data_IF_940873619305
#
_entry.id   IF_940873619305
#
_cell.length_a   1.000
_cell.length_b   1.000
_cell.length_c   1.000
_cell.angle_alpha   90.00
_cell.angle_beta   90.00
_cell.angle_gamma   90.00
#
_symmetry.space_group_name_H-M   'P 1'
#
loop_
_entity.id
_entity.type
_entity.pdbx_description
1 polymer ?
#
# COMPACT_ATOMS: atom_id res chain seq x y z
N UNK A 1 -4.40 5.52 -3.22
CA UNK A 1 -5.76 5.04 -3.51
C UNK A 1 -5.69 3.25 -3.87
N UNK A 2 -4.66 2.46 -3.41
CA UNK A 2 -4.81 1.22 -3.85
C UNK A 2 -6.09 0.33 -3.05
N UNK A 3 -5.68 0.55 -1.74
CA UNK A 3 -6.85 -0.35 -0.48
C UNK A 3 -8.62 0.16 -0.80
N UNK A 4 -8.98 1.39 -1.03
CA UNK A 4 -10.03 1.50 -1.59
C UNK A 4 -10.30 1.08 -3.23
N UNK A 5 -9.34 0.96 -4.31
CA UNK A 5 -9.54 0.03 -5.18
C UNK A 5 -10.06 -1.38 -4.75
N UNK A 6 -9.27 -2.05 -4.05
CA UNK A 6 -9.27 -3.54 -3.48
C UNK A 6 -10.83 -3.50 -3.15
N UNK A 7 -11.35 -2.65 -2.13
CA UNK A 7 -12.47 -2.51 -1.42
C UNK A 7 -13.41 -2.27 -2.26
N UNK A 8 -13.65 -1.68 -3.49
CA UNK A 8 -14.70 -1.63 -4.69
C UNK A 8 -14.57 -2.90 -5.45
N UNK A 9 -13.08 -3.73 -5.80
CA UNK A 9 -12.89 -4.94 -6.45
C UNK A 9 -13.39 -6.13 -5.52
N UNK A 10 -14.25 -6.22 -4.29
CA UNK A 10 -14.95 -6.76 -3.38
C UNK A 10 -16.02 -6.54 -3.41
N UNK A 11 -16.90 -5.76 -4.41
CA UNK A 11 -18.16 -5.26 -4.44
C UNK A 11 -18.82 -4.04 -3.23
N UNK A 12 -18.12 -3.47 -2.81
CA UNK A 12 -17.54 -2.90 -1.08
C UNK A 12 -18.25 -1.49 -2.02
N UNK A 13 -19.39 -0.24 -1.32
CA UNK A 13 -18.92 0.67 -1.47
C UNK A 13 -18.41 1.81 -0.29
N UNK A 14 -17.06 1.74 -0.30
CA UNK A 14 -16.65 2.43 1.54
C UNK A 14 -16.37 4.51 0.59
N UNK A 15 -16.98 4.66 2.23
CA UNK A 15 -17.50 6.70 1.95
C UNK A 15 -15.77 7.03 1.97
N UNK A 16 -15.47 7.03 0.83
CA UNK A 16 -13.72 7.41 0.67
C UNK A 16 -13.32 8.85 1.29
N UNK A 17 -14.46 9.75 1.52
CA UNK A 17 -14.49 11.17 2.71
C UNK A 17 -14.47 10.05 4.08
N UNK A 18 -15.10 9.44 3.90
CA UNK A 18 -15.15 9.27 6.14
C UNK A 18 -13.74 8.34 6.22
N UNK A 19 -13.30 7.79 5.07
CA UNK A 19 -11.82 7.17 5.59
C UNK A 19 -10.88 7.82 5.48
N UNK A 20 -10.89 8.34 4.18
CA UNK A 20 -9.62 9.66 4.54
C UNK A 20 -9.58 10.66 5.83
N UNK A 21 -11.04 10.94 6.24
CA UNK A 21 -10.61 11.80 7.11
C UNK A 21 -10.57 10.81 8.61
N UNK A 22 -11.07 9.90 8.55
CA UNK A 22 -10.99 9.21 9.91
C UNK A 22 -8.98 8.81 9.93
N UNK A 23 -8.39 8.24 8.77
CA UNK A 23 -6.75 8.10 8.71
C UNK A 23 -6.37 9.15 9.33
N UNK A 24 -7.01 10.54 8.49
CA UNK A 24 -6.31 11.71 9.11
C UNK A 24 -6.36 12.01 10.59
N UNK A 25 -7.54 12.35 11.21
CA UNK A 25 -7.87 12.18 12.28
C UNK A 25 -6.90 11.31 13.67
N UNK A 26 -6.81 9.68 13.00
CA UNK A 26 -5.91 9.33 13.64
C UNK A 26 -4.25 9.22 13.79
N UNK A 27 -4.00 9.57 12.37
CA UNK A 27 -2.79 10.48 12.00
C UNK A 27 -2.48 11.84 12.32
N UNK A 28 -3.28 12.67 12.93
CA UNK A 28 -3.07 14.25 13.36
C UNK A 28 -3.01 13.38 15.61
N UNK A 29 -3.58 12.53 16.00
CA UNK A 29 -3.51 11.82 17.52
C UNK A 29 -2.34 10.95 17.16
N UNK A 30 -1.78 10.51 16.68
CA UNK A 30 -0.85 9.56 16.55
C UNK A 30 0.42 10.56 16.40
N UNK A 31 0.56 11.55 15.93
CA UNK A 31 1.53 12.30 14.91
C UNK A 31 2.37 12.97 16.83
N UNK A 32 1.97 13.63 17.60
CA UNK A 32 2.71 13.41 18.70
C UNK A 32 3.30 12.60 19.91
N UNK A 33 2.88 11.13 19.16
CA UNK A 33 3.54 9.69 20.10
C UNK A 33 4.84 9.62 19.00
N UNK A 34 5.12 9.97 17.41
CA UNK A 34 5.88 9.41 17.01
C UNK A 34 5.56 8.25 16.12
N UNK A 35 3.80 8.30 15.83
CA UNK A 35 3.99 7.03 15.25
C UNK A 35 3.81 7.34 13.85
N UNK A 36 4.27 6.22 12.88
CA UNK A 36 3.87 6.20 11.91
C UNK A 36 2.36 6.70 11.15
N UNK A 37 2.80 7.22 9.62
CA UNK A 37 1.52 6.64 8.76
C UNK A 37 0.70 5.84 8.80
N UNK A 38 -0.53 5.97 9.16
CA UNK A 38 -1.48 5.34 8.66
C UNK A 38 -2.40 5.24 7.62
N UNK A 39 -2.25 4.32 7.33
CA UNK A 39 -2.90 4.26 5.36
C UNK A 39 -4.12 3.39 5.03
N UNK A 40 -4.32 2.66 4.31
CA UNK A 40 -5.22 1.97 3.87
C UNK A 40 -4.13 0.61 2.74
N UNK A 41 -3.79 -0.16 3.77
CA UNK A 41 -3.38 -1.53 2.95
C UNK A 41 -3.79 -2.54 2.01
N UNK A 42 -3.58 -2.09 0.85
CA UNK A 42 -4.31 -2.96 -0.45
C UNK A 42 -4.01 -4.51 -0.26
N UNK A 43 -2.79 -5.26 0.58
CA UNK A 43 -2.69 -6.77 0.92
C UNK A 43 -3.70 -7.21 1.64
N UNK A 44 -3.43 -6.61 2.81
CA UNK A 44 -4.18 -7.11 3.71
C UNK A 44 -5.86 -7.15 3.96
N UNK A 45 -5.88 -5.81 2.76
CA UNK A 45 -7.51 -5.78 2.74
C UNK A 45 -8.06 -6.88 1.87
N UNK A 46 -6.78 -7.33 0.95
CA UNK A 46 -7.62 -8.48 0.22
C UNK A 46 -7.81 -9.39 0.87
N UNK A 47 -6.54 -10.21 1.71
CA UNK A 47 -6.56 -11.12 3.08
C UNK A 47 -7.96 -11.29 3.47
N UNK A 48 -8.57 -9.82 4.45
CA UNK A 48 -9.63 -10.06 5.08
C UNK A 48 -10.92 -9.67 4.69
N UNK A 49 -10.51 -9.55 3.16
CA UNK A 49 -12.00 -9.61 2.39
C UNK A 49 -12.57 -10.65 1.70
N UNK A 50 -11.12 -11.64 1.74
CA UNK A 50 -11.40 -13.17 0.86
C UNK A 50 -12.79 -14.02 1.37
N UNK A 51 -12.71 -14.92 1.01
CA UNK A 51 -14.15 -15.79 0.76
C UNK A 51 -13.76 -16.61 2.05
N UNK A 52 -12.51 -16.87 2.51
CA UNK A 52 -12.18 -17.41 3.94
C UNK A 52 -11.88 -16.84 5.17
N UNK A 53 -12.16 -15.70 5.11
CA UNK A 53 -12.30 -14.89 6.56
C UNK A 53 -13.87 -15.35 7.06
N UNK A 54 -14.92 -15.12 6.23
CA UNK A 54 -16.38 -15.22 6.50
C UNK A 54 -16.90 -15.27 5.53
N UNK A 55 -17.72 -16.30 5.68
CA UNK A 55 -18.83 -16.79 4.25
C UNK A 55 -19.86 -15.34 3.92
N UNK A 56 -20.50 -14.68 5.31
CA UNK A 56 -21.35 -13.54 5.43
C UNK A 56 -20.01 -12.21 4.79
N UNK A 57 -20.30 -11.48 3.76
CA UNK A 57 -19.59 -10.52 3.52
C UNK A 57 -19.55 -9.34 4.21
N UNK A 58 -20.95 -9.09 4.96
CA UNK A 58 -20.94 -8.54 5.84
C UNK A 58 -20.46 -7.95 7.63
N UNK A 59 -19.77 -9.76 7.64
CA UNK A 59 -19.62 -10.25 8.71
C UNK A 59 -17.61 -10.12 8.62
N UNK A 60 -17.25 -9.94 7.17
CA UNK A 60 -15.81 -10.40 6.82
C UNK A 60 -14.90 -8.85 7.87
N UNK A 61 -15.49 -8.04 8.56
CA UNK A 61 -14.58 -6.93 9.35
C UNK A 61 -13.85 -7.81 10.43
N UNK A 62 -14.12 -8.92 10.98
CA UNK A 62 -14.02 -9.85 12.07
C UNK A 62 -12.45 -10.03 11.76
N UNK A 63 -11.85 -10.50 10.31
CA UNK A 63 -11.09 -10.61 10.33
C UNK A 63 -9.69 -9.21 10.31
N UNK A 64 -10.62 -8.07 10.10
CA UNK A 64 -9.58 -7.24 10.44
C UNK A 64 -9.66 -6.73 11.55
N UNK A 65 -10.51 -7.13 12.69
CA UNK A 65 -10.28 -6.62 14.09
C UNK A 65 -9.42 -7.58 14.85
N UNK A 66 -9.48 -8.92 14.30
CA UNK A 66 -8.44 -10.33 15.03
C UNK A 66 -6.98 -9.65 14.51
N UNK A 67 -6.69 -9.83 13.13
CA UNK A 67 -5.54 -8.66 12.25
C UNK A 67 -4.94 -7.27 13.28
N UNK A 68 -5.78 -6.42 13.62
CA UNK A 68 -5.25 -5.39 14.84
C UNK A 68 -5.21 -5.82 16.03
N UNK A 69 -5.94 -6.73 16.37
CA UNK A 69 -5.58 -7.15 18.35
C UNK A 69 -4.46 -8.05 17.92
N UNK A 70 -4.20 -8.92 17.08
CA UNK A 70 -2.42 -9.30 16.49
C UNK A 70 -1.43 -8.58 16.48
N UNK A 71 -2.16 -7.21 15.59
CA UNK A 71 -0.55 -6.14 15.52
C UNK A 71 -0.07 -5.48 16.83
N UNK A 72 -1.23 -5.06 17.59
CA UNK A 72 -1.24 -4.68 19.05
C UNK A 72 -0.34 -5.47 19.76
N UNK A 73 -0.49 -6.84 19.89
CA UNK A 73 0.28 -7.61 20.64
C UNK A 73 1.65 -7.52 19.81
N UNK A 74 1.96 -7.85 19.01
CA UNK A 74 2.94 -8.15 18.12
C UNK A 74 3.87 -6.59 18.49
N UNK A 75 3.33 -5.68 18.61
CA UNK A 75 3.64 -4.02 18.37
C UNK A 75 4.37 -4.12 19.89
N UNK A 76 3.65 -4.14 20.89
CA UNK A 76 4.27 -4.29 22.25
C UNK A 76 5.38 -5.32 22.50
N UNK A 77 5.61 -6.21 21.47
CA UNK A 77 6.99 -7.02 21.77
C UNK A 77 7.47 -6.59 20.54
N UNK A 78 7.67 -5.23 19.89
CA UNK A 78 8.38 -4.76 18.71
C UNK A 78 9.33 -4.69 19.11
N UNK A 79 10.42 -4.56 20.09
CA UNK A 79 11.29 -4.61 20.81
C UNK A 79 12.56 -6.15 20.58
N UNK A 80 11.54 -7.12 21.25
CA UNK A 80 12.19 -8.33 21.03
C UNK A 80 12.58 -8.83 19.63
N UNK A 81 11.40 -8.55 18.83
CA UNK A 81 10.83 -8.78 17.58
C UNK A 81 12.17 -8.34 16.75
N UNK A 82 12.42 -6.75 16.78
CA UNK A 82 13.70 -6.66 15.82
C UNK A 82 14.96 -7.02 16.73
N UNK A 83 15.06 -7.67 17.75
CA UNK A 83 16.42 -7.94 18.18
C UNK A 83 16.22 -9.54 17.63
N UNK A 84 15.54 -10.02 17.87
CA UNK A 84 15.70 -11.57 16.91
C UNK A 84 15.99 -11.28 15.38
N UNK A 85 15.48 -10.11 14.46
CA UNK A 85 15.90 -9.72 13.24
C UNK A 85 17.25 -9.13 13.17
N UNK A 86 17.70 -8.45 14.06
CA UNK A 86 19.24 -8.10 14.43
C UNK A 86 20.32 -9.07 14.42
N UNK A 87 19.73 -10.04 14.83
CA UNK A 87 20.83 -11.47 14.94
C UNK A 87 20.89 -12.16 13.92
N UNK A 88 19.68 -12.19 12.57
CA UNK A 88 20.40 -12.65 11.63
C UNK A 88 20.91 -11.80 10.60
N UNK A 89 21.90 -12.52 9.37
CA UNK A 89 22.34 -11.83 8.48
C UNK A 89 21.82 -11.07 7.86
N UNK A 90 21.95 -9.59 6.97
CA UNK A 90 21.13 -8.54 6.66
C UNK A 90 20.55 -9.02 5.35
N UNK A 91 21.45 -10.09 4.83
CA UNK A 91 20.98 -10.39 3.37
C UNK A 91 19.91 -11.61 3.18
N UNK A 92 19.69 -12.28 4.48
CA UNK A 92 18.69 -12.96 4.90
C UNK A 92 17.17 -12.12 4.52
N UNK A 93 17.60 -11.33 5.61
CA UNK A 93 16.50 -10.34 6.17
C UNK A 93 15.60 -9.50 4.49
N UNK A 94 16.52 -9.16 3.63
CA UNK A 94 16.90 -8.38 2.46
C UNK A 94 15.74 -9.30 1.53
N UNK A 95 16.57 -10.72 1.75
CA UNK A 95 15.93 -11.59 0.72
C UNK A 95 14.33 -11.94 0.88
N UNK A 96 14.08 -12.16 2.14
CA UNK A 96 12.42 -12.82 2.72
C UNK A 96 11.99 -11.01 2.47
N UNK A 97 12.28 -10.27 2.81
CA UNK A 97 11.17 -8.94 2.40
C UNK A 97 11.17 -8.55 1.07
N UNK A 98 11.89 -8.90 -0.13
CA UNK A 98 11.90 -8.78 -1.60
C UNK A 98 10.82 -10.01 -1.58
N UNK A 99 11.28 -11.51 -1.56
CA UNK A 99 10.42 -12.13 -1.67
C UNK A 99 8.65 -12.03 -1.48
N UNK A 100 8.67 -11.60 -0.42
CA UNK A 100 7.17 -11.00 0.09
C UNK A 100 6.44 -9.85 -1.11
N UNK A 101 7.37 -9.16 -0.66
CA UNK A 101 6.80 -8.14 -2.14
C UNK A 101 6.56 -8.49 -3.69
N UNK A 102 7.28 -9.34 -4.13
CA UNK A 102 7.07 -9.76 -5.21
C UNK A 102 5.43 -9.98 -6.07
N UNK A 103 5.07 -10.55 -4.94
CA UNK A 103 3.60 -10.51 -4.95
C UNK A 103 2.54 -9.34 -5.22
N UNK A 104 3.26 -8.65 -4.60
CA UNK A 104 2.72 -7.25 -4.33
C UNK A 104 2.71 -6.13 -5.72
N UNK A 105 3.85 -6.38 -6.27
CA UNK A 105 4.47 -5.35 -7.60
C UNK A 105 4.07 -6.10 -8.17
N UNK A 106 4.42 -7.37 -8.91
CA UNK A 106 3.19 -8.02 -9.65
C UNK A 106 1.86 -7.26 -10.37
N UNK A 107 1.13 -7.74 -8.67
CA UNK A 107 -0.21 -7.42 -8.87
C UNK A 107 -0.43 -5.87 -9.69
N UNK A 108 0.59 -4.85 -8.71
CA UNK A 108 0.42 -3.69 -8.66
C UNK A 108 0.94 -3.19 -10.56
N UNK A 109 2.04 -3.86 -11.23
CA UNK A 109 2.28 -3.63 -12.18
C UNK A 109 1.02 -4.31 -13.27
N UNK A 110 0.54 -5.20 -13.31
CA UNK A 110 -0.48 -5.81 -14.11
C UNK A 110 -2.03 -5.14 -13.51
N UNK A 111 -2.27 -4.51 -12.90
CA UNK A 111 -3.38 -3.34 -12.58
C UNK A 111 -2.98 -1.94 -13.12
N UNK A 112 -1.60 -1.59 -13.00
CA UNK A 112 -1.36 -0.47 -13.69
C UNK A 112 -1.38 -0.47 -15.02
N UNK A 113 -0.93 -1.49 -15.70
CA UNK A 113 -1.06 -1.88 -17.16
C UNK A 113 -2.14 -1.85 -17.78
N UNK A 114 -3.43 -2.41 -16.86
CA UNK A 114 -4.35 -2.93 -17.57
C UNK A 114 -5.16 -1.85 -18.87
N UNK A 115 -5.17 -0.91 -18.23
CA UNK A 115 -5.89 0.44 -19.44
C UNK A 115 -5.04 0.34 -20.51
N UNK A 116 -5.08 0.23 -21.77
CA UNK A 116 -4.69 0.64 -23.27
C UNK A 116 -3.87 1.69 -23.10
N UNK A 117 -4.52 2.80 -22.75
CA UNK A 117 -4.70 4.47 -23.00
C UNK A 117 -3.65 4.89 -22.12
N UNK A 118 -3.33 4.09 -20.35
CA UNK A 118 -2.33 4.64 -20.19
C UNK A 118 -1.36 4.22 -19.30
N UNK A 119 -1.19 3.14 -20.39
CA UNK A 119 -0.03 2.07 -20.32
C UNK A 119 1.11 2.54 -20.05
N UNK A 120 1.50 3.64 -21.26
CA UNK A 120 2.77 4.51 -21.81
C UNK A 120 3.36 5.30 -19.93
N UNK A 121 1.96 5.54 -19.69
CA UNK A 121 2.03 6.76 -18.66
C UNK A 121 2.34 5.97 -17.07
N UNK A 122 1.67 4.72 -17.00
CA UNK A 122 1.77 3.63 -16.03
C UNK A 122 3.25 3.31 -16.06
N UNK A 123 4.29 2.71 -17.11
CA UNK A 123 4.93 2.50 -17.34
C UNK A 123 6.30 3.31 -16.66
N UNK A 124 6.31 4.59 -17.21
CA UNK A 124 7.30 5.98 -17.46
C UNK A 124 7.25 6.04 -15.59
N UNK A 125 5.96 6.21 -15.13
CA UNK A 125 5.46 6.09 -13.54
C UNK A 125 6.53 5.30 -12.68
N UNK A 126 6.21 3.74 -12.97
CA UNK A 126 7.06 2.61 -12.89
C UNK A 126 8.75 2.88 -12.98
N UNK A 127 9.20 3.00 -14.02
CA UNK A 127 10.60 3.56 -14.43
C UNK A 127 11.15 4.32 -13.45
N UNK A 128 10.34 5.50 -13.48
CA UNK A 128 11.00 6.60 -12.73
C UNK A 128 10.75 6.38 -11.07
N UNK A 129 9.69 5.35 -9.91
CA UNK A 129 9.75 4.90 -9.21
C UNK A 129 11.08 4.19 -8.93
N UNK A 130 11.35 3.07 -9.95
CA UNK A 130 12.58 2.09 -9.61
C UNK A 130 13.81 3.08 -9.78
N UNK A 131 14.23 3.96 -10.16
CA UNK A 131 15.41 4.42 -10.80
C UNK A 131 15.65 5.30 -9.37
N UNK A 132 15.29 5.18 -8.81
CA UNK A 132 15.76 5.58 -7.23
C UNK A 132 16.54 7.23 -7.40
N UNK A 133 16.00 7.68 -8.57
CA UNK A 133 16.57 9.22 -8.46
C UNK A 133 15.76 9.88 -7.57
N UNK A 134 16.64 10.72 -6.51
CA UNK A 134 16.13 11.50 -5.39
C UNK A 134 16.83 13.22 -6.03
N UNK A 135 15.68 14.41 -6.32
CA UNK A 135 16.09 15.71 -6.42
C UNK A 135 15.09 16.41 -5.55
N UNK A 136 15.96 17.22 -5.05
CA UNK A 136 15.78 18.28 -4.21
C UNK A 136 15.30 17.85 -2.46
N UNK A 137 15.89 16.87 -2.24
CA UNK A 137 16.04 15.63 -1.23
C UNK A 137 14.63 14.97 -1.05
N UNK A 138 13.53 14.89 -2.22
CA UNK A 138 12.39 14.71 -2.77
C UNK A 138 12.78 12.99 -3.84
N UNK A 139 12.22 11.83 -2.39
CA UNK A 139 12.13 10.43 -2.80
C UNK A 139 11.74 10.39 -4.72
N UNK A 140 11.98 9.10 -5.19
CA UNK A 140 11.55 8.71 -6.32
C UNK A 140 10.46 8.53 -6.55
N UNK A 141 9.48 7.98 -5.62
CA UNK A 141 7.79 7.94 -5.35
C UNK A 141 7.27 9.34 -6.06
N UNK A 142 7.60 10.87 -5.58
CA UNK A 142 7.07 11.85 -5.67
C UNK A 142 7.08 11.59 -7.59
N UNK A 143 8.58 12.03 -7.70
CA UNK A 143 8.60 12.74 -9.08
C UNK A 143 8.47 11.71 -10.06
N UNK A 144 8.14 10.34 -9.65
CA UNK A 144 7.53 9.23 -10.38
C UNK A 144 6.13 9.57 -10.20
N UNK A 145 5.40 9.74 -9.31
CA UNK A 145 3.94 10.41 -9.65
C UNK A 145 3.87 11.49 -10.68
N UNK A 146 4.74 12.54 -10.88
CA UNK A 146 4.49 14.21 -11.32
C UNK A 146 4.99 13.82 -12.52
N UNK A 147 5.97 12.54 -13.12
CA UNK A 147 6.73 12.52 -14.59
C UNK A 147 4.78 11.35 -14.94
N UNK A 148 4.33 10.88 -14.16
CA UNK A 148 3.16 9.77 -14.55
C UNK A 148 2.31 10.82 -14.86
N UNK A 149 2.10 11.62 -14.32
CA UNK A 149 0.79 12.14 -14.18
C UNK A 149 1.22 13.59 -15.54
N UNK A 150 1.79 14.20 -16.16
CA UNK A 150 2.94 14.99 -17.07
C UNK A 150 2.41 14.16 -18.36
N UNK A 151 3.03 13.19 -18.15
CA UNK A 151 2.86 12.01 -19.28
C UNK A 151 1.28 11.60 -19.67
N UNK A 152 0.68 11.36 -18.64
CA UNK A 152 -0.42 11.17 -19.10
C UNK A 152 -1.41 12.23 -19.22
N UNK A 153 -1.07 13.47 -18.90
CA UNK A 153 -2.08 14.45 -19.81
C UNK A 153 -1.37 14.63 -21.16
N UNK A 154 0.07 14.87 -21.18
CA UNK A 154 0.03 15.20 -22.86
C UNK A 154 -0.09 13.88 -23.68
N UNK A 155 -0.35 12.90 -23.26
CA UNK A 155 -1.21 11.55 -24.47
C UNK A 155 -2.48 12.01 -24.55
N UNK A 156 -2.96 12.35 -23.34
CA UNK A 156 -4.25 12.80 -23.28
C UNK A 156 -4.76 14.30 -24.52
N UNK A 157 -4.30 15.07 -24.30
CA UNK A 157 -3.72 16.30 -25.17
C UNK A 157 -3.38 15.85 -26.78
N UNK A 158 -3.12 14.88 -26.85
CA UNK A 158 -2.77 14.39 -28.23
C UNK A 158 -3.60 13.77 -29.08
N UNK A 159 -4.44 13.48 -28.11
CA UNK A 159 -6.13 12.50 -28.71
C UNK A 159 -6.95 13.37 -29.10
#
# INVERSE_FOLDING_TARGET
>A
MTGVAVLKAFDYKPEISKIISWAGFTNLLIAPFGGFTLNLSAMTAAICMGPEAHPDETKRYTAAISNGVIYIFVGLFSSAIVGIFTAFPKELVMTIAGLALIGTISNGVISAVHHEEDREASMVTFFVAASGISLFGIGSAFWALVAGCIFSLILKLRK
#
